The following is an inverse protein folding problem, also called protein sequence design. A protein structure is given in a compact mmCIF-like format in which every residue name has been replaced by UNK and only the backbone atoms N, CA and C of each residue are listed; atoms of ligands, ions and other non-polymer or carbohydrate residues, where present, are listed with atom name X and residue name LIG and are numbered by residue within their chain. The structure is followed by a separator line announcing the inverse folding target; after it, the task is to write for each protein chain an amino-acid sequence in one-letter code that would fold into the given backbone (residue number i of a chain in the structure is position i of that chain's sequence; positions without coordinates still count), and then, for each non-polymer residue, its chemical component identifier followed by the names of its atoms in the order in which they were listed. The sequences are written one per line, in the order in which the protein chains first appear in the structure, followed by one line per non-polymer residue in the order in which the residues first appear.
data_IF_221338883424
#
_entry.id   IF_221338883424
#
_cell.length_a   1.000
_cell.length_b   1.000
_cell.length_c   1.000
_cell.angle_alpha   90.00
_cell.angle_beta   90.00
_cell.angle_gamma   90.00
#
_symmetry.space_group_name_H-M   'P 1'
#
loop_
_entity.id
_entity.type
_entity.pdbx_description
1 polymer ?
#
# COMPACT_ATOMS: atom_id res chain seq x y z
N UNK A 1 10.25 0.20 -6.14
CA UNK A 1 12.34 -0.04 -5.23
C UNK A 1 12.64 -0.32 -4.42
N UNK A 2 12.32 0.86 -3.80
CA UNK A 2 12.54 0.50 -2.06
C UNK A 2 12.72 -1.18 -1.36
N UNK A 3 11.42 -1.31 -1.50
CA UNK A 3 11.40 -3.05 -0.89
C UNK A 3 12.41 -3.73 -1.33
N UNK A 4 12.51 -3.59 -2.72
CA UNK A 4 13.86 -4.40 -3.52
C UNK A 4 15.50 -4.21 -3.00
N UNK A 5 15.81 -3.24 -2.87
CA UNK A 5 16.75 -2.94 -1.88
C UNK A 5 16.71 -3.27 -0.32
N UNK A 6 15.72 -3.54 0.09
CA UNK A 6 15.85 -3.71 1.72
C UNK A 6 16.10 -4.89 1.81
N UNK A 7 15.72 -5.96 0.74
CA UNK A 7 15.88 -7.24 0.62
C UNK A 7 17.27 -7.30 0.00
N UNK A 8 18.46 -6.69 -0.81
CA UNK A 8 18.91 -7.20 -0.96
C UNK A 8 20.59 -6.76 0.13
N UNK A 9 20.20 -5.65 0.86
CA UNK A 9 20.49 -5.71 2.00
C UNK A 9 20.64 -6.50 3.30
N UNK A 10 19.67 -7.68 3.39
CA UNK A 10 18.98 -8.62 4.01
C UNK A 10 20.05 -9.73 3.99
N UNK A 11 20.51 -9.86 2.41
CA UNK A 11 21.23 -10.82 2.29
C UNK A 11 22.79 -10.71 2.34
N UNK A 12 23.66 -9.37 2.44
CA UNK A 12 24.62 -9.10 2.85
C UNK A 12 24.76 -9.57 4.77
N UNK A 13 23.88 -9.10 5.22
CA UNK A 13 23.81 -8.80 6.97
C UNK A 13 22.67 -8.78 7.53
N UNK A 14 21.79 -10.22 7.91
CA UNK A 14 20.65 -10.14 7.98
C UNK A 14 20.53 -10.02 10.07
N UNK A 15 22.19 -9.80 10.68
CA UNK A 15 21.64 -9.77 11.82
C UNK A 15 21.12 -8.05 12.14
N UNK A 16 22.35 -7.60 11.54
CA UNK A 16 22.05 -5.95 11.88
C UNK A 16 21.39 -5.05 10.85
N UNK A 17 20.97 -5.34 9.94
CA UNK A 17 20.36 -4.53 8.99
C UNK A 17 18.54 -4.84 9.33
N UNK A 18 18.18 -5.99 9.60
CA UNK A 18 16.51 -6.45 9.81
C UNK A 18 15.94 -5.73 10.63
N UNK A 19 16.93 -5.76 12.17
CA UNK A 19 16.00 -4.71 13.29
C UNK A 19 16.23 -3.60 12.88
N UNK A 20 16.36 -3.01 12.32
CA UNK A 20 16.56 -1.06 11.86
C UNK A 20 15.57 -1.26 10.54
N UNK A 21 15.84 -2.11 9.14
CA UNK A 21 14.77 -2.10 8.44
C UNK A 21 13.01 -2.40 8.68
N UNK A 22 13.01 -3.30 9.73
CA UNK A 22 12.17 -3.57 10.42
C UNK A 22 11.17 -2.49 10.97
N UNK A 23 12.07 -1.94 12.09
CA UNK A 23 11.62 -0.56 12.61
C UNK A 23 11.28 0.54 11.74
N UNK A 24 11.60 0.60 10.31
CA UNK A 24 11.24 1.97 9.73
C UNK A 24 10.56 1.12 8.65
N UNK A 25 10.13 0.08 8.53
CA UNK A 25 9.18 -0.21 8.17
C UNK A 25 9.18 -0.97 6.42
N UNK A 26 10.88 -1.24 6.33
CA UNK A 26 10.84 -1.12 4.58
C UNK A 26 10.69 -2.28 4.19
N UNK A 27 10.62 -3.25 5.13
CA UNK A 27 10.17 -4.85 4.68
C UNK A 27 8.83 -5.13 4.57
N UNK A 28 7.77 -4.50 4.52
CA UNK A 28 6.32 -5.00 4.48
C UNK A 28 6.19 -3.87 3.14
N UNK A 29 5.65 -4.97 2.33
CA UNK A 29 4.65 -4.38 1.13
C UNK A 29 3.41 -3.70 0.96
N UNK A 30 3.42 -2.02 0.63
CA UNK A 30 2.48 -1.43 0.75
C UNK A 30 1.31 -1.97 -0.06
N UNK A 31 0.33 -2.46 0.63
CA UNK A 31 -0.82 -3.37 -0.04
C UNK A 31 -2.02 -2.90 -0.28
N UNK A 32 -2.02 -0.85 -0.13
CA UNK A 32 -2.85 -0.12 -1.35
C UNK A 32 -3.15 -0.32 -2.42
N UNK A 33 -4.32 -0.81 -2.91
CA UNK A 33 -4.00 -1.06 -4.56
C UNK A 33 -5.33 -0.13 -4.72
N UNK A 34 -5.75 0.74 -5.85
CA UNK A 34 -6.58 1.25 -6.48
C UNK A 34 -8.03 0.18 -6.42
N UNK A 35 -9.26 1.10 -5.73
CA UNK A 35 -10.26 0.38 -5.87
C UNK A 35 -11.12 0.19 -7.38
N UNK A 36 -11.80 -0.53 -7.73
CA UNK A 36 -12.62 -0.51 -9.10
C UNK A 36 -13.76 0.37 -8.72
N UNK A 37 -14.17 1.01 -10.04
CA UNK A 37 -15.72 1.42 -10.27
C UNK A 37 -16.56 0.70 -9.74
N UNK A 38 -17.41 0.34 -9.02
CA UNK A 38 -18.50 -0.62 -8.97
C UNK A 38 -19.92 0.11 -9.93
N UNK A 39 -20.54 -0.10 -10.52
CA UNK A 39 -21.91 0.20 -10.67
C UNK A 39 -23.02 0.27 -9.69
N UNK A 40 -23.71 1.77 -10.62
CA UNK A 40 -24.56 3.30 -9.30
C UNK A 40 -23.62 3.87 -9.11
N UNK A 41 -22.47 4.05 -8.79
CA UNK A 41 -21.80 4.78 -8.03
C UNK A 41 -21.20 5.89 -9.17
N UNK A 42 -21.00 7.49 -8.42
CA UNK A 42 -20.97 8.41 -8.75
C UNK A 42 -19.60 8.97 -9.48
N UNK A 43 -19.54 8.22 -10.23
CA UNK A 43 -17.77 8.47 -10.94
C UNK A 43 -16.79 7.66 -9.98
N UNK A 44 -16.88 7.66 -9.34
CA UNK A 44 -15.55 7.02 -8.24
C UNK A 44 -15.68 5.25 -7.48
N UNK A 45 -15.16 4.81 -6.98
CA UNK A 45 -15.10 3.66 -6.42
C UNK A 45 -16.13 3.41 -4.93
N UNK A 46 -15.83 5.04 -4.51
CA UNK A 46 -16.65 5.30 -3.13
C UNK A 46 -17.74 6.49 -3.43
N UNK A 47 -17.94 7.20 -4.53
CA UNK A 47 -18.57 8.18 -4.49
C UNK A 47 -19.90 7.64 -4.25
N UNK A 48 -21.23 8.58 -3.70
CA UNK A 48 -22.39 7.79 -3.96
C UNK A 48 -22.78 9.01 -4.66
N UNK A 49 -23.71 8.63 -5.77
CA UNK A 49 -24.37 9.87 -6.73
C UNK A 49 -25.91 10.50 -5.58
N UNK A 50 -25.79 11.78 -5.66
CA UNK A 50 -26.94 12.76 -5.26
C UNK A 50 -28.19 12.40 -5.29
N UNK A 51 -28.99 12.39 -4.58
CA UNK A 51 -30.34 11.89 -4.88
C UNK A 51 -31.21 13.30 -4.77
N UNK A 52 -31.91 13.52 -5.35
CA UNK A 52 -32.54 15.08 -5.34
C UNK A 52 -33.70 14.67 -3.83
N UNK A 53 -33.90 15.09 -2.66
CA UNK A 53 -34.58 15.07 -1.66
C UNK A 53 -36.05 15.92 -2.07
N UNK A 54 -36.52 15.43 -2.43
CA UNK A 54 -38.45 15.80 -2.37
C UNK A 54 -39.07 16.00 -1.77
#
# INVERSE_FOLDING_TARGET
MVHGIARALLIIDNETYRPLLKANGLLTRDPRKKETRKVGTGGKARRMKQSPKR
#
